data_IF_268181404518
#
_entry.id   IF_268181404518
#
_cell.length_a   1.000
_cell.length_b   1.000
_cell.length_c   1.000
_cell.angle_alpha   90.00
_cell.angle_beta   90.00
_cell.angle_gamma   90.00
#
_symmetry.space_group_name_H-M   'P 1'
#
loop_
_entity.id
_entity.type
_entity.pdbx_description
1 polymer ?
#
# COMPACT_ATOMS: atom_id res chain seq x y z
N UNK A 1 19.90 6.63 2.48
CA UNK A 1 18.17 6.70 3.47
C UNK A 1 18.25 8.20 4.15
N UNK A 2 17.54 8.55 2.86
CA UNK A 2 17.19 10.31 2.97
C UNK A 2 15.86 10.54 3.50
N UNK A 3 14.87 9.59 3.03
CA UNK A 3 13.44 9.40 2.99
C UNK A 3 13.36 10.31 4.28
N UNK A 4 13.35 9.40 5.68
CA UNK A 4 12.54 9.25 6.49
C UNK A 4 13.34 10.73 7.58
N UNK A 5 14.25 12.04 6.90
CA UNK A 5 14.26 12.85 7.81
C UNK A 5 13.50 14.12 8.32
N UNK A 6 12.04 14.11 7.47
CA UNK A 6 10.51 14.83 7.85
C UNK A 6 9.53 14.41 8.77
N UNK A 7 10.16 13.18 8.47
CA UNK A 7 9.16 12.14 10.23
C UNK A 7 9.58 12.26 10.89
N UNK A 8 8.82 12.68 12.12
CA UNK A 8 8.96 13.43 14.06
C UNK A 8 9.57 12.13 14.38
N UNK A 9 8.71 10.83 14.50
CA UNK A 9 9.05 9.66 15.29
C UNK A 9 10.18 9.01 14.70
N UNK A 10 11.18 8.34 15.58
CA UNK A 10 12.53 8.49 14.77
C UNK A 10 12.75 6.43 14.57
N UNK A 11 10.98 5.90 15.30
CA UNK A 11 11.23 4.55 14.98
C UNK A 11 9.62 4.29 15.10
N UNK A 12 9.37 3.44 13.62
CA UNK A 12 8.03 3.06 12.90
C UNK A 12 8.03 1.73 12.04
N UNK A 13 7.48 1.30 12.09
CA UNK A 13 7.29 -0.09 10.95
C UNK A 13 6.15 0.17 10.18
N UNK A 14 6.59 0.79 9.05
CA UNK A 14 5.62 0.52 7.85
C UNK A 14 5.26 -0.60 7.05
N UNK A 15 4.25 -1.45 6.33
CA UNK A 15 3.64 -2.15 5.64
C UNK A 15 2.90 -1.73 4.14
N UNK A 16 3.66 -1.95 3.43
CA UNK A 16 3.76 -1.19 2.36
C UNK A 16 4.17 -1.89 0.66
N UNK A 17 4.00 -1.31 -0.08
CA UNK A 17 4.32 -1.79 -1.63
C UNK A 17 5.42 -1.17 -2.42
N UNK A 18 6.79 -1.84 -2.72
CA UNK A 18 7.64 -0.68 -3.47
C UNK A 18 7.45 -0.50 -4.56
N UNK A 19 7.22 0.63 -5.46
CA UNK A 19 6.42 0.92 -6.89
C UNK A 19 7.68 1.67 -7.63
N UNK A 20 7.94 1.05 -8.79
CA UNK A 20 8.26 2.09 -9.87
C UNK A 20 7.44 2.49 -10.27
N UNK A 21 7.44 4.17 -10.73
CA UNK A 21 5.73 4.18 -11.98
C UNK A 21 6.37 3.87 -13.37
N UNK A 22 5.92 3.78 -14.16
CA UNK A 22 5.85 4.03 -15.54
C UNK A 22 5.36 5.38 -16.49
N UNK A 23 5.40 5.72 -17.53
CA UNK A 23 5.17 7.33 -18.24
C UNK A 23 4.01 7.47 -17.91
N UNK A 24 2.94 6.60 -17.65
CA UNK A 24 1.64 6.53 -17.18
C UNK A 24 1.41 7.17 -16.58
N UNK A 25 2.00 6.69 -15.13
CA UNK A 25 2.07 6.62 -13.94
C UNK A 25 1.09 5.51 -13.51
N UNK A 26 1.20 4.74 -13.61
CA UNK A 26 0.92 3.09 -12.76
C UNK A 26 2.47 2.28 -12.86
N UNK A 27 1.95 1.70 -11.92
CA UNK A 27 3.29 0.42 -11.29
C UNK A 27 3.84 -0.34 -12.02
N UNK A 28 5.30 -0.69 -12.31
CA UNK A 28 5.63 -1.05 -13.35
C UNK A 28 6.42 -2.57 -12.81
N UNK A 29 5.81 -3.24 -12.89
CA UNK A 29 6.32 -4.68 -12.25
C UNK A 29 7.50 -4.93 -12.78
N UNK A 30 8.14 -5.13 -13.89
CA UNK A 30 9.06 -5.47 -14.14
C UNK A 30 10.38 -4.33 -14.42
N UNK A 31 10.03 -3.41 -14.69
CA UNK A 31 11.20 -2.34 -14.19
C UNK A 31 11.72 -2.84 -12.93
N UNK A 32 10.59 -2.82 -11.62
CA UNK A 32 11.03 -2.69 -10.33
C UNK A 32 11.71 -4.20 -10.32
N UNK A 33 11.32 -4.98 -10.67
CA UNK A 33 12.08 -6.66 -10.50
C UNK A 33 13.56 -6.73 -11.60
N UNK A 34 13.41 -5.87 -12.51
CA UNK A 34 14.95 -5.76 -13.51
C UNK A 34 15.91 -5.27 -12.33
N UNK A 35 15.50 -4.55 -11.16
CA UNK A 35 16.82 -4.12 -10.40
C UNK A 35 17.45 -2.65 -11.24
N UNK A 36 17.14 -2.34 -12.22
CA UNK A 36 17.60 -1.37 -12.99
C UNK A 36 17.33 0.21 -12.10
N UNK A 37 16.33 -0.07 -12.19
CA UNK A 37 15.71 1.95 -11.58
C UNK A 37 15.22 1.57 -9.89
N UNK A 38 16.38 1.09 -9.41
CA UNK A 38 16.32 0.57 -8.15
C UNK A 38 16.47 2.47 -7.21
N UNK A 39 16.90 3.52 -8.06
CA UNK A 39 17.27 4.57 -7.70
C UNK A 39 15.70 4.85 -7.92
N UNK A 40 14.78 4.99 -8.52
CA UNK A 40 13.09 5.60 -8.67
C UNK A 40 12.45 4.47 -7.70
N UNK A 41 12.91 3.89 -7.00
CA UNK A 41 11.68 3.13 -5.96
C UNK A 41 11.18 3.88 -5.30
N UNK A 42 9.43 3.78 -4.95
CA UNK A 42 9.48 4.66 -4.51
C UNK A 42 8.34 3.44 -3.36
N UNK A 43 8.06 3.66 -1.96
CA UNK A 43 7.08 2.88 -0.72
C UNK A 43 6.06 3.60 -1.09
N UNK A 44 4.78 2.72 -1.58
CA UNK A 44 3.37 2.77 -1.13
C UNK A 44 2.94 2.29 0.09
N UNK A 45 3.12 3.17 1.50
CA UNK A 45 2.57 2.38 2.45
C UNK A 45 0.86 2.22 2.83
N UNK A 46 0.85 1.25 3.56
CA UNK A 46 -0.57 1.09 3.44
C UNK A 46 -1.46 0.74 4.79
N UNK A 47 -0.64 0.26 5.36
CA UNK A 47 -0.40 0.05 7.17
C UNK A 47 0.77 0.78 7.97
N UNK A 48 0.57 0.73 8.73
CA UNK A 48 1.32 1.38 10.26
C UNK A 48 1.45 0.32 11.38
N UNK A 49 2.67 -0.84 11.46
CA UNK A 49 2.56 -1.62 12.48
C UNK A 49 3.07 -1.49 13.58
N UNK A 50 4.04 -0.57 13.74
CA UNK A 50 4.21 0.01 15.21
C UNK A 50 5.13 1.88 15.07
N UNK A 51 4.72 2.20 16.16
CA UNK A 51 4.97 3.82 16.32
C UNK A 51 5.61 4.17 17.30
N UNK A 52 6.89 4.74 17.55
CA UNK A 52 7.39 5.26 18.76
C UNK A 52 7.70 4.49 19.97
N UNK A 53 7.98 3.21 19.66
CA UNK A 53 8.26 1.57 20.26
C UNK A 53 6.76 1.33 20.71
N UNK A 54 5.61 1.61 20.43
CA UNK A 54 4.69 1.40 20.50
C UNK A 54 4.16 0.34 19.25
N UNK A 55 3.68 -1.46 19.65
CA UNK A 55 2.92 -2.21 18.75
C UNK A 55 1.48 -1.45 18.19
N UNK A 56 1.42 -1.36 17.18
CA UNK A 56 0.13 -0.93 17.23
C UNK A 56 -0.78 -2.05 16.31
N UNK A 57 -0.45 -3.27 16.17
CA UNK A 57 -1.00 -4.26 15.52
C UNK A 57 -2.38 -4.76 15.94
N UNK A 58 -2.41 -4.44 17.44
CA UNK A 58 -3.59 -4.64 17.87
C UNK A 58 -4.77 -3.93 17.60
N UNK A 59 -4.39 -2.50 17.27
CA UNK A 59 -5.57 -1.64 16.89
C UNK A 59 -6.19 -1.94 15.32
N UNK A 60 -7.51 -1.41 15.61
CA UNK A 60 -8.33 -1.44 14.50
C UNK A 60 -7.88 -1.41 13.03
N UNK A 61 -7.97 -1.53 11.61
CA UNK A 61 -7.04 -1.05 10.76
C UNK A 61 -7.40 0.62 10.49
N UNK A 62 -8.59 1.33 10.94
CA UNK A 62 -9.28 2.92 10.96
C UNK A 62 -8.36 3.41 11.41
N UNK A 63 -8.01 3.40 12.90
CA UNK A 63 -6.77 3.67 13.57
C UNK A 63 -5.55 3.71 12.95
N UNK A 64 -5.09 2.72 12.92
CA UNK A 64 -3.61 2.22 12.28
C UNK A 64 -3.92 3.26 10.83
N UNK A 65 -4.24 3.28 9.97
CA UNK A 65 -4.90 4.55 9.13
C UNK A 65 -4.75 5.95 9.81
N UNK A 66 -5.30 6.31 10.23
CA UNK A 66 -4.87 7.47 11.10
C UNK A 66 -3.47 7.97 11.48
N UNK A 67 -3.14 6.63 11.95
CA UNK A 67 -1.96 7.23 12.82
C UNK A 67 -0.82 6.99 11.69
N UNK A 68 -0.70 6.46 10.19
CA UNK A 68 -0.12 6.32 9.50
C UNK A 68 -0.01 7.59 8.52
N UNK A 69 -1.13 8.27 8.29
CA UNK A 69 -1.80 9.18 7.87
C UNK A 69 -0.88 10.91 8.12
N UNK A 70 -1.09 10.78 9.77
CA UNK A 70 -0.58 11.32 10.76
C UNK A 70 1.13 11.47 10.61
N UNK A 71 1.45 10.28 10.55
CA UNK A 71 2.98 10.10 10.85
C UNK A 71 3.81 10.73 9.06
N UNK A 72 3.07 10.50 8.05
CA UNK A 72 3.43 10.96 6.80
C UNK A 72 2.90 12.08 6.09
N UNK A 73 2.22 12.85 7.19
CA UNK A 73 1.65 14.35 6.59
C UNK A 73 2.28 15.07 6.07
N UNK A 74 3.92 15.32 6.34
CA UNK A 74 4.89 15.93 6.12
C UNK A 74 5.67 15.60 4.84
N UNK A 75 5.03 14.46 4.27
CA UNK A 75 5.80 14.28 2.97
C UNK A 75 6.95 13.56 2.51
N UNK A 76 7.68 12.71 3.44
CA UNK A 76 8.66 11.83 3.21
C UNK A 76 8.94 11.82 2.07
N UNK A 77 10.31 12.14 1.51
CA UNK A 77 10.50 11.66 -0.34
C UNK A 77 10.61 10.79 -0.18
N UNK A 78 9.77 10.10 -1.11
CA UNK A 78 9.83 8.86 -1.72
C UNK A 78 9.26 7.26 -1.08
N UNK A 79 8.03 8.25 0.18
CA UNK A 79 7.07 7.45 1.03
C UNK A 79 5.78 8.25 0.88
N UNK A 80 4.80 7.48 0.64
CA UNK A 80 3.46 7.73 0.20
C UNK A 80 2.54 6.64 0.96
N UNK A 81 1.57 7.46 0.99
CA UNK A 81 0.35 6.78 1.88
C UNK A 81 -0.70 6.22 0.36
N UNK A 82 -0.56 5.18 0.24
CA UNK A 82 -1.40 4.21 -0.68
C UNK A 82 -2.98 5.13 -1.04
N UNK A 83 -3.39 5.12 -1.54
CA UNK A 83 -4.76 5.71 -1.73
C UNK A 83 -5.94 4.59 -1.47
N UNK A 84 -6.59 5.13 -0.51
CA UNK A 84 -7.99 3.90 -0.16
C UNK A 84 -9.06 4.67 -0.20
N UNK A 85 -10.05 3.68 -0.13
CA UNK A 85 -11.95 4.56 0.12
C UNK A 85 -12.32 4.18 0.72
N UNK A 86 -12.74 4.49 2.55
CA UNK A 86 -13.77 3.92 3.01
C UNK A 86 -15.07 2.91 2.71
N UNK A 87 -15.79 2.33 3.14
CA UNK A 87 -17.04 2.20 3.00
C UNK A 87 -17.33 0.73 2.14
N UNK A 88 -18.50 0.53 1.35
CA UNK A 88 -19.19 -0.07 1.30
C UNK A 88 -19.30 -0.24 -0.58
N UNK A 89 -18.62 0.67 -1.15
CA UNK A 89 -18.24 0.62 -2.73
C UNK A 89 -17.47 -0.36 -3.57
N UNK A 90 -17.17 -1.07 -2.56
CA UNK A 90 -16.01 -2.08 -3.24
C UNK A 90 -16.54 -2.94 -4.73
N UNK A 91 -17.24 -2.97 -5.48
CA UNK A 91 -17.71 -3.73 -6.46
C UNK A 91 -17.49 -2.18 -7.66
N UNK A 92 -17.77 -1.38 -7.32
CA UNK A 92 -17.56 0.56 -8.56
C UNK A 92 -16.08 0.44 -8.65
N UNK A 93 -15.35 0.32 -6.91
CA UNK A 93 -14.04 0.32 -6.87
C UNK A 93 -13.16 0.05 -8.15
N UNK A 94 -13.81 -1.73 -7.94
CA UNK A 94 -13.06 -2.83 -8.88
C UNK A 94 -13.38 -2.57 -10.37
N UNK A 95 -14.53 -2.21 -10.11
CA UNK A 95 -14.97 -1.73 -11.77
C UNK A 95 -13.80 -0.56 -12.97
N UNK A 96 -13.55 0.15 -11.98
CA UNK A 96 -12.66 1.77 -12.40
C UNK A 96 -11.82 1.39 -12.06
N UNK A 97 -11.04 0.31 -11.45
CA UNK A 97 -9.66 0.26 -10.91
C UNK A 97 -9.49 -0.89 -12.26
N UNK A 98 -10.20 -1.30 -12.79
CA UNK A 98 -10.21 -2.54 -13.70
C UNK A 98 -10.20 -1.36 -15.27
N UNK A 99 -11.16 -0.12 -15.55
CA UNK A 99 -10.98 0.35 -16.72
C UNK A 99 -9.80 1.54 -16.58
N UNK A 100 -9.43 1.18 -15.90
CA UNK A 100 -8.07 2.22 -15.69
C UNK A 100 -6.61 1.13 -15.45
N UNK A 101 -6.85 0.04 -16.13
CA UNK A 101 -5.73 -1.11 -16.56
C UNK A 101 -5.11 -1.77 -14.97
N UNK A 102 -5.12 -1.45 -14.12
CA UNK A 102 -4.77 -1.39 -12.95
C UNK A 102 -5.14 -3.31 -12.77
N UNK A 103 -3.97 -3.80 -11.70
CA UNK A 103 -3.90 -4.92 -11.53
C UNK A 103 -5.10 -5.30 -10.74
N UNK A 104 -5.65 -4.85 -9.76
CA UNK A 104 -7.34 -5.02 -8.84
C UNK A 104 -7.37 -4.41 -7.79
N UNK A 105 -7.72 -4.90 -6.83
CA UNK A 105 -8.06 -4.10 -5.65
C UNK A 105 -8.02 -4.93 -4.20
N UNK A 106 -7.36 -4.69 -3.12
CA UNK A 106 -7.50 -5.46 -1.61
C UNK A 106 -8.26 -4.60 -0.71
N UNK A 107 -9.15 -5.81 -0.38
CA UNK A 107 -9.92 -4.75 0.27
C UNK A 107 -9.56 -5.73 1.55
N UNK A 108 -10.14 -4.56 2.81
CA UNK A 108 -9.67 -4.69 4.01
C UNK A 108 -10.53 -4.75 4.82
N UNK A 109 -10.84 -5.65 5.60
CA UNK A 109 -11.94 -5.25 6.95
C UNK A 109 -11.38 -4.36 8.17
N UNK A 110 -11.79 -3.12 8.08
CA UNK A 110 -12.06 -1.96 8.69
C UNK A 110 -11.72 -1.97 10.54
N UNK A 111 -12.33 -2.79 10.73
CA UNK A 111 -12.54 -2.83 12.66
C UNK A 111 -11.85 -4.06 12.97
N UNK A 112 -10.85 -4.57 11.87
CA UNK A 112 -10.02 -5.29 12.44
C UNK A 112 -8.60 -5.18 12.86
N UNK A 113 -8.11 -5.97 13.53
CA UNK A 113 -6.35 -6.20 14.04
C UNK A 113 -5.80 -6.41 12.52
N UNK A 114 -4.55 -6.71 12.64
CA UNK A 114 -3.16 -6.96 11.88
C UNK A 114 -3.07 -8.56 12.06
N UNK A 115 -3.22 -9.25 11.03
CA UNK A 115 -2.96 -10.15 10.92
C UNK A 115 -1.70 -11.03 10.23
N UNK A 116 -0.49 -11.73 11.01
CA UNK A 116 0.48 -11.75 9.58
C UNK A 116 0.16 -13.26 9.23
N UNK A 117 0.62 -13.25 7.68
CA UNK A 117 0.43 -14.38 7.04
C UNK A 117 -0.86 -14.10 6.17
N UNK A 118 -1.61 -15.35 5.67
CA UNK A 118 -2.52 -15.72 4.77
C UNK A 118 -4.06 -15.36 5.76
N UNK A 119 -4.76 -14.36 5.59
CA UNK A 119 -5.72 -14.28 5.96
C UNK A 119 -7.16 -13.82 5.40
N UNK A 120 -8.47 -13.93 5.66
CA UNK A 120 -9.75 -14.00 5.14
C UNK A 120 -10.19 -12.14 5.85
N UNK A 121 -9.39 -11.75 6.22
CA UNK A 121 -9.61 -10.05 6.78
C UNK A 121 -9.35 -9.09 5.80
N UNK A 122 -8.27 -9.95 4.30
CA UNK A 122 -7.35 -9.21 3.34
C UNK A 122 -8.45 -10.03 2.44
N UNK A 123 -9.04 -9.24 1.54
CA UNK A 123 -9.53 -9.87 0.19
C UNK A 123 -8.31 -8.97 -0.95
N UNK A 124 -7.98 -9.98 -2.32
CA UNK A 124 -7.38 -9.57 -3.28
C UNK A 124 -8.30 -10.03 -4.15
N UNK A 125 -8.68 -8.95 -5.03
CA UNK A 125 -9.48 -9.19 -6.62
C UNK A 125 -9.03 -8.82 -7.30
N UNK A 126 -8.45 -9.81 -8.03
CA UNK A 126 -7.67 -9.42 -9.67
C UNK A 126 -8.67 -8.96 -10.88
N UNK A 127 -8.03 -7.95 -11.58
CA UNK A 127 -8.43 -7.55 -13.35
C UNK A 127 -8.32 -8.92 -13.79
N UNK A 128 -9.05 -9.45 -14.96
CA UNK A 128 -8.60 -10.86 -15.15
C UNK A 128 -7.84 -10.15 -16.69
N UNK A 129 -7.81 -9.23 -17.09
CA UNK A 129 -7.51 -8.85 -18.50
C UNK A 129 -6.23 -8.54 -18.09
N UNK A 130 -5.87 -7.71 -16.87
CA UNK A 130 -4.54 -7.66 -16.65
C UNK A 130 -3.14 -8.63 -16.67
N UNK A 131 -1.92 -7.69 -17.44
CA UNK A 131 -0.76 -9.06 -17.36
C UNK A 131 -0.52 -9.92 -16.46
N UNK A 132 -0.32 -9.09 -15.16
CA UNK A 132 -0.59 -9.69 -14.01
C UNK A 132 -1.16 -10.69 -13.75
N UNK A 133 -2.05 -10.91 -13.92
CA UNK A 133 -2.80 -12.63 -13.79
C UNK A 133 -2.21 -13.90 -14.72
N UNK A 134 -0.99 -13.82 -15.45
CA UNK A 134 -0.46 -14.40 -16.25
C UNK A 134 0.81 -14.71 -15.58
N UNK A 135 1.21 -14.02 -14.39
CA UNK A 135 2.71 -14.09 -13.23
C UNK A 135 1.90 -15.09 -12.36
N UNK A 136 0.83 -15.48 -12.15
CA UNK A 136 0.41 -16.73 -11.23
C UNK A 136 0.65 -18.23 -12.57
N UNK A 137 1.30 -18.22 -12.36
CA UNK A 137 2.10 -19.72 -13.12
C UNK A 137 3.16 -19.79 -12.18
#
# INVERSE_FOLDING_TARGET
>A
MEATRRVRQKQFVLDGGAVVLGVDGFSDFNALHSRKHDHEVQLYAFDVLALGGEDLRLLPLEMRKTNLERLLHRRPDGIFVAPFEPGAIGPDLFRKACEFGLEGIVSKRRDRRYIGGRTNEWIKVKNRTHPAISREL
#
